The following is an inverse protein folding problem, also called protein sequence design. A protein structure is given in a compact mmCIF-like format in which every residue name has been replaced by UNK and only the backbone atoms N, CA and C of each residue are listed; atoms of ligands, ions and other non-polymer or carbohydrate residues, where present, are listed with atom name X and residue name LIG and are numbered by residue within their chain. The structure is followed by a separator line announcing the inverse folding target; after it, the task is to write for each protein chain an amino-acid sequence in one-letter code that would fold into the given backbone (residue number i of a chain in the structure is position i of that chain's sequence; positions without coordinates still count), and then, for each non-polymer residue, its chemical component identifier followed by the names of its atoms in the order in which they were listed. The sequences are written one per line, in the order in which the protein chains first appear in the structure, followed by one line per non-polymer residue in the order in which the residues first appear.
data_IF_609838924242
#
_entry.id   IF_609838924242
#
_cell.length_a   1.000
_cell.length_b   1.000
_cell.length_c   1.000
_cell.angle_alpha   90.00
_cell.angle_beta   90.00
_cell.angle_gamma   90.00
#
_symmetry.space_group_name_H-M   'P 1'
#
loop_
_entity.id
_entity.type
_entity.pdbx_description
1 polymer ?
#
# COMPACT_ATOMS: atom_id res chain seq x y z
N UNK A 1 24.38 -47.03 65.68
CA UNK A 1 23.47 -46.01 65.15
C UNK A 1 24.34 -44.88 64.18
N UNK A 2 25.33 -44.91 63.96
CA UNK A 2 25.81 -43.75 63.33
C UNK A 2 26.37 -43.81 62.07
N UNK A 3 26.80 -45.13 62.11
CA UNK A 3 27.44 -45.70 60.59
C UNK A 3 26.66 -45.92 59.45
N UNK A 4 24.76 -46.64 59.90
CA UNK A 4 23.86 -45.84 58.76
C UNK A 4 23.61 -44.92 58.23
N UNK A 5 23.58 -44.06 59.11
CA UNK A 5 23.27 -42.60 58.63
C UNK A 5 24.61 -41.91 58.06
N UNK A 6 25.76 -42.32 57.57
CA UNK A 6 26.74 -42.16 56.64
C UNK A 6 26.29 -42.68 55.46
N UNK A 7 26.32 -44.10 55.77
CA UNK A 7 26.23 -45.25 54.03
C UNK A 7 24.51 -43.84 53.41
N UNK A 8 23.84 -43.59 54.14
CA UNK A 8 22.78 -43.16 53.34
C UNK A 8 22.86 -41.83 52.89
N UNK A 9 23.82 -40.99 53.03
CA UNK A 9 24.59 -39.67 52.52
C UNK A 9 25.26 -39.70 51.18
N UNK A 10 25.68 -40.84 51.30
CA UNK A 10 26.82 -40.80 50.10
C UNK A 10 25.80 -41.58 48.89
N UNK A 11 24.77 -42.26 48.96
CA UNK A 11 23.93 -42.57 47.64
C UNK A 11 23.42 -41.63 47.14
N UNK A 12 22.95 -40.54 47.95
CA UNK A 12 22.63 -38.84 47.25
C UNK A 12 23.30 -37.81 45.78
N UNK A 13 24.61 -38.75 45.66
CA UNK A 13 25.25 -37.96 45.10
C UNK A 13 25.53 -38.32 43.30
N UNK A 14 25.10 -39.50 43.35
CA UNK A 14 24.99 -39.96 41.73
C UNK A 14 23.99 -39.84 41.01
N UNK A 15 23.16 -38.76 40.97
CA UNK A 15 22.04 -38.27 40.57
C UNK A 15 22.28 -37.32 39.45
N UNK A 16 23.15 -36.07 38.68
CA UNK A 16 23.17 -35.60 37.96
C UNK A 16 24.03 -36.52 37.00
N UNK A 17 23.54 -37.14 36.27
CA UNK A 17 24.32 -37.54 34.94
C UNK A 17 23.75 -36.09 33.87
N UNK A 18 24.84 -34.93 33.61
CA UNK A 18 24.70 -33.92 32.78
C UNK A 18 24.20 -34.76 31.11
N UNK A 19 23.19 -34.50 30.62
CA UNK A 19 22.80 -35.23 29.48
C UNK A 19 23.55 -34.10 28.19
N UNK A 20 24.87 -34.14 28.36
CA UNK A 20 25.47 -33.29 26.80
C UNK A 20 24.64 -33.29 25.31
N UNK A 21 23.67 -32.29 26.06
CA UNK A 21 23.42 -32.02 24.40
C UNK A 21 24.25 -31.72 23.38
N UNK A 22 24.51 -32.23 22.53
CA UNK A 22 25.38 -31.51 21.55
C UNK A 22 24.89 -31.34 20.31
N UNK A 23 24.62 -30.14 19.71
CA UNK A 23 24.31 -29.92 18.78
C UNK A 23 24.86 -30.67 17.25
N UNK A 24 23.98 -31.06 16.60
CA UNK A 24 24.33 -31.53 15.19
C UNK A 24 25.13 -31.27 14.37
N UNK A 25 25.90 -30.93 13.45
CA UNK A 25 26.98 -30.62 12.86
C UNK A 25 26.23 -29.25 11.95
N UNK A 26 26.93 -28.11 12.10
CA UNK A 26 26.57 -26.40 11.52
C UNK A 26 27.02 -26.87 10.10
N UNK A 27 26.05 -27.07 9.61
CA UNK A 27 26.40 -27.13 8.00
C UNK A 27 25.72 -25.64 6.97
N UNK A 28 26.74 -25.05 6.50
CA UNK A 28 26.37 -23.99 5.55
C UNK A 28 26.12 -24.10 4.09
N UNK A 29 24.58 -24.01 3.71
CA UNK A 29 24.72 -23.94 2.63
C UNK A 29 25.69 -23.33 1.59
N UNK A 30 25.69 -24.26 0.32
CA UNK A 30 26.49 -24.25 -0.79
C UNK A 30 26.06 -24.53 -1.82
N UNK A 31 26.56 -23.44 -3.10
CA UNK A 31 26.25 -23.93 -4.57
C UNK A 31 24.35 -22.99 -4.38
N UNK A 32 24.19 -21.87 -4.02
CA UNK A 32 23.06 -21.23 -4.07
C UNK A 32 22.84 -20.66 -5.41
N UNK A 33 21.62 -21.34 -6.17
CA UNK A 33 21.17 -20.64 -7.71
C UNK A 33 20.14 -20.30 -7.69
N UNK A 34 19.65 -19.06 -8.17
CA UNK A 34 18.31 -18.76 -7.97
C UNK A 34 18.68 -18.66 -9.82
N UNK A 35 16.85 -19.04 -10.27
CA UNK A 35 15.93 -18.21 -11.50
C UNK A 35 15.35 -17.66 -11.11
N UNK A 36 14.91 -16.87 -12.18
CA UNK A 36 14.16 -15.69 -12.15
C UNK A 36 12.86 -15.77 -12.84
N UNK A 37 11.92 -15.91 -13.29
CA UNK A 37 10.99 -15.92 -14.01
C UNK A 37 10.09 -14.92 -14.19
N UNK A 38 9.76 -13.89 -15.41
CA UNK A 38 8.69 -12.77 -14.81
C UNK A 38 7.93 -12.97 -15.96
N UNK A 39 6.68 -13.14 -14.94
CA UNK A 39 5.55 -13.04 -16.09
C UNK A 39 5.22 -12.48 -17.73
N UNK A 40 4.96 -13.24 -18.54
CA UNK A 40 4.80 -12.28 -19.96
C UNK A 40 5.93 -11.77 -20.53
N UNK A 41 7.72 -11.93 -19.85
CA UNK A 41 8.82 -11.66 -20.26
C UNK A 41 9.05 -11.76 -21.78
N UNK A 42 9.37 -11.29 -22.49
CA UNK A 42 9.72 -12.12 -24.13
C UNK A 42 10.09 -10.42 -24.83
N UNK A 43 11.04 -10.55 -26.36
CA UNK A 43 11.55 -9.32 -26.78
C UNK A 43 10.74 -8.40 -26.94
N UNK A 44 9.62 -8.02 -26.99
CA UNK A 44 8.25 -6.90 -26.76
C UNK A 44 8.54 -6.22 -25.68
N UNK A 45 8.02 -7.41 -24.56
CA UNK A 45 8.15 -6.84 -22.97
C UNK A 45 9.68 -7.41 -22.40
N UNK A 46 10.48 -6.43 -22.51
CA UNK A 46 11.66 -6.97 -21.79
C UNK A 46 11.43 -6.70 -20.24
N UNK A 47 10.69 -6.50 -19.83
CA UNK A 47 10.36 -6.45 -18.08
C UNK A 47 8.83 -7.26 -17.68
N UNK A 48 8.25 -7.91 -18.50
CA UNK A 48 7.22 -8.17 -18.48
C UNK A 48 6.01 -7.72 -18.67
N UNK A 49 4.66 -8.57 -18.69
CA UNK A 49 3.46 -8.44 -19.68
C UNK A 49 2.55 -7.43 -18.54
N UNK A 50 3.07 -6.86 -17.53
CA UNK A 50 2.18 -5.64 -16.82
C UNK A 50 1.62 -6.47 -15.69
N UNK A 51 1.68 -7.96 -15.60
CA UNK A 51 0.94 -8.27 -14.41
C UNK A 51 1.26 -8.45 -12.83
N UNK A 52 2.78 -7.89 -12.92
CA UNK A 52 3.55 -7.47 -11.27
C UNK A 52 4.24 -9.38 -11.09
N UNK A 53 3.71 -10.34 -11.84
CA UNK A 53 4.14 -11.72 -11.11
C UNK A 53 5.63 -12.20 -11.40
N UNK A 54 6.58 -12.26 -10.04
CA UNK A 54 7.77 -12.83 -10.54
C UNK A 54 7.86 -14.12 -9.85
N UNK A 55 8.05 -15.31 -10.57
CA UNK A 55 8.53 -16.34 -9.86
C UNK A 55 9.98 -16.73 -9.63
N UNK A 56 10.43 -16.94 -8.57
CA UNK A 56 11.79 -17.42 -7.91
C UNK A 56 11.93 -18.74 -7.74
N UNK A 57 12.82 -19.17 -8.20
CA UNK A 57 13.22 -20.46 -7.97
C UNK A 57 15.00 -20.82 -7.61
N UNK A 58 15.17 -20.80 -6.07
CA UNK A 58 16.18 -21.28 -5.71
C UNK A 58 16.84 -22.45 -5.36
N UNK A 59 17.74 -22.79 -5.12
CA UNK A 59 18.45 -23.97 -4.70
C UNK A 59 19.71 -24.02 -4.25
N UNK A 60 19.91 -24.82 -3.34
CA UNK A 60 21.34 -24.82 -2.65
C UNK A 60 21.79 -26.25 -1.98
N UNK A 61 22.77 -26.94 -1.76
CA UNK A 61 23.19 -27.93 -0.84
C UNK A 61 22.75 -27.83 0.53
N UNK A 62 22.42 -27.93 1.04
CA UNK A 62 22.51 -28.54 2.74
C UNK A 62 21.44 -27.26 3.08
N UNK A 63 20.49 -26.68 2.35
CA UNK A 63 19.48 -25.53 2.65
C UNK A 63 18.23 -26.35 3.49
N UNK A 64 18.22 -26.01 4.47
CA UNK A 64 16.58 -26.25 5.35
C UNK A 64 15.31 -25.58 4.94
N UNK A 65 16.13 -24.05 4.59
CA UNK A 65 14.68 -22.97 4.21
C UNK A 65 15.04 -22.07 3.18
N UNK A 66 14.68 -21.04 2.44
CA UNK A 66 15.32 -20.03 1.41
C UNK A 66 14.05 -18.82 2.56
N UNK A 67 14.79 -17.56 2.39
CA UNK A 67 14.39 -16.15 2.69
C UNK A 67 14.46 -15.31 1.60
N UNK A 68 13.45 -15.04 1.06
CA UNK A 68 13.55 -14.16 0.17
C UNK A 68 13.34 -12.65 0.57
N UNK A 69 14.07 -11.32 0.41
CA UNK A 69 13.50 -10.10 0.12
C UNK A 69 13.48 -9.49 -0.73
N UNK A 70 12.39 -9.25 -1.19
CA UNK A 70 12.33 -8.89 -2.93
C UNK A 70 12.54 -7.01 -2.84
N UNK A 71 12.44 -6.78 -1.97
CA UNK A 71 13.67 -4.99 -2.82
C UNK A 71 12.44 -4.49 -2.74
N UNK A 72 11.02 -4.66 -2.30
CA UNK A 72 9.70 -3.58 -1.84
C UNK A 72 9.09 -3.65 -0.60
N UNK A 73 9.72 -4.23 0.13
CA UNK A 73 9.71 -4.18 1.71
C UNK A 73 9.03 -5.50 2.11
N UNK A 74 8.66 -6.08 1.31
CA UNK A 74 8.17 -7.63 1.94
C UNK A 74 9.31 -8.54 1.82
N UNK A 75 8.92 -9.62 2.57
CA UNK A 75 10.06 -10.59 2.79
C UNK A 75 8.89 -11.89 3.02
N UNK A 76 9.73 -13.09 2.43
CA UNK A 76 9.47 -14.23 2.98
C UNK A 76 10.29 -15.10 3.20
N UNK A 77 9.83 -16.45 4.16
CA UNK A 77 10.60 -17.33 4.40
C UNK A 77 9.82 -19.07 4.06
N UNK A 78 10.74 -19.56 3.03
CA UNK A 78 9.76 -21.04 2.36
C UNK A 78 11.26 -22.28 2.35
N UNK A 79 10.33 -23.30 2.78
CA UNK A 79 11.56 -24.71 2.47
C UNK A 79 11.15 -24.66 0.69
N UNK A 80 10.19 -24.75 0.17
CA UNK A 80 10.55 -25.19 -1.04
C UNK A 80 11.90 -24.53 -2.28
N UNK A 81 11.68 -23.67 -1.50
CA UNK A 81 12.79 -22.58 -2.80
C UNK A 81 12.33 -22.08 -4.00
N UNK A 82 11.08 -22.04 -3.67
CA UNK A 82 10.06 -21.35 -5.20
C UNK A 82 8.75 -20.65 -4.09
N UNK A 83 8.99 -19.81 -4.69
CA UNK A 83 7.65 -18.15 -4.38
C UNK A 83 7.72 -17.64 -5.79
N UNK A 84 6.59 -17.08 -6.15
CA UNK A 84 6.01 -16.41 -6.64
C UNK A 84 5.20 -14.77 -6.12
N UNK A 85 6.01 -13.94 -6.25
CA UNK A 85 5.87 -12.82 -5.70
C UNK A 85 5.39 -11.88 -6.63
N UNK A 86 4.22 -10.70 -6.24
CA UNK A 86 3.72 -9.77 -7.16
C UNK A 86 4.15 -8.77 -6.76
N UNK A 87 4.98 -7.87 -7.67
CA UNK A 87 5.20 -6.58 -7.48
C UNK A 87 4.09 -5.58 -8.18
N UNK A 88 3.58 -4.38 -7.00
CA UNK A 88 2.35 -3.53 -7.61
C UNK A 88 2.64 -2.19 -7.73
N UNK A 89 3.96 -1.60 -7.99
CA UNK A 89 4.33 -0.20 -7.79
C UNK A 89 4.22 -0.51 -9.11
N UNK A 90 3.01 0.52 -10.09
CA UNK A 90 3.19 1.05 -11.36
C UNK A 90 3.96 1.83 -12.04
N UNK A 91 4.18 1.21 -13.54
CA UNK A 91 5.51 1.42 -13.98
C UNK A 91 6.55 0.64 -14.40
N UNK A 92 7.32 0.61 -14.84
CA UNK A 92 8.80 0.08 -15.11
C UNK A 92 9.30 0.34 -13.63
N UNK A 93 9.79 -0.60 -12.77
CA UNK A 93 10.58 -0.30 -11.52
C UNK A 93 12.03 -1.53 -11.64
N UNK A 94 12.97 -1.29 -10.69
CA UNK A 94 14.11 -1.44 -10.31
C UNK A 94 13.63 -2.13 -9.03
N UNK A 95 14.28 -3.20 -8.99
CA UNK A 95 13.86 -3.91 -7.54
C UNK A 95 15.21 -4.98 -6.93
N UNK A 96 15.88 -4.94 -6.01
CA UNK A 96 17.49 -5.22 -5.63
C UNK A 96 16.54 -6.70 -4.59
N UNK A 97 17.02 -7.39 -5.33
CA UNK A 97 16.64 -8.74 -4.45
C UNK A 97 17.40 -9.52 -3.80
N UNK A 98 17.15 -9.97 -2.90
CA UNK A 98 17.86 -11.27 -1.55
C UNK A 98 17.86 -12.06 -1.83
N UNK A 99 18.22 -13.13 -1.97
CA UNK A 99 17.98 -14.73 -1.78
C UNK A 99 19.06 -14.49 -0.31
N UNK A 100 18.86 -16.01 0.32
CA UNK A 100 19.14 -16.32 1.08
C UNK A 100 19.15 -18.15 1.30
N UNK A 101 19.91 -19.05 1.36
CA UNK A 101 19.74 -19.94 1.58
C UNK A 101 19.88 -20.15 3.40
N UNK A 102 19.20 -21.25 4.12
CA UNK A 102 19.66 -21.32 5.44
C UNK A 102 19.52 -22.39 5.97
N UNK A 103 21.03 -22.76 6.42
CA UNK A 103 21.39 -23.95 6.60
C UNK A 103 20.87 -24.69 8.30
N UNK A 104 21.91 -25.55 8.86
CA UNK A 104 21.71 -26.08 10.53
C UNK A 104 22.07 -24.73 11.15
N UNK A 105 21.35 -24.39 11.92
CA UNK A 105 21.73 -23.47 13.15
C UNK A 105 21.58 -21.82 12.90
N UNK A 106 20.43 -21.82 11.61
CA UNK A 106 20.76 -20.50 10.67
C UNK A 106 21.90 -19.85 10.20
N UNK A 107 22.43 -20.56 10.07
CA UNK A 107 23.98 -19.94 9.01
C UNK A 107 23.20 -19.72 8.04
N UNK A 108 23.45 -18.48 7.05
CA UNK A 108 23.26 -17.95 5.90
C UNK A 108 24.44 -18.34 4.58
N UNK A 109 23.68 -18.40 3.68
CA UNK A 109 24.57 -18.48 2.30
C UNK A 109 23.30 -17.36 1.38
N UNK A 110 23.79 -16.25 0.87
CA UNK A 110 23.23 -15.54 0.06
C UNK A 110 23.28 -14.60 -0.88
N UNK A 111 23.06 -14.45 -1.92
CA UNK A 111 23.03 -13.64 -3.28
C UNK A 111 22.13 -12.59 -3.52
N UNK A 112 22.68 -11.44 -4.13
CA UNK A 112 21.58 -10.09 -4.43
C UNK A 112 21.92 -10.11 -5.88
N UNK A 113 20.92 -9.30 -6.76
CA UNK A 113 20.75 -9.02 -8.17
C UNK A 113 19.36 -8.33 -8.21
N UNK A 114 19.85 -7.42 -9.25
CA UNK A 114 18.57 -6.72 -9.90
C UNK A 114 17.57 -7.36 -10.78
N UNK A 115 16.65 -7.04 -10.12
CA UNK A 115 15.49 -7.14 -11.65
C UNK A 115 14.50 -6.10 -12.25
N UNK A 116 14.34 -5.50 -13.15
CA UNK A 116 12.96 -4.50 -13.86
C UNK A 116 11.92 -5.28 -13.94
N UNK A 117 10.94 -4.55 -12.91
CA UNK A 117 9.37 -5.29 -13.32
C UNK A 117 8.69 -4.79 -13.85
N UNK A 118 7.51 -4.37 -14.65
CA UNK A 118 6.98 -3.59 -15.29
C UNK A 118 5.43 -4.41 -14.76
N UNK A 119 4.71 -3.30 -14.02
CA UNK A 119 3.20 -3.73 -13.70
C UNK A 119 2.17 -2.81 -13.92
N UNK A 120 1.51 -2.89 -14.96
CA UNK A 120 0.36 -1.59 -15.36
C UNK A 120 -1.36 -2.86 -14.45
N UNK A 121 -1.69 -1.34 -13.86
CA UNK A 121 -3.11 -1.43 -13.11
C UNK A 121 -4.04 -0.78 -13.98
N UNK A 122 -5.39 -1.67 -14.64
CA UNK A 122 -6.29 -1.34 -15.42
C UNK A 122 -7.59 -1.25 -14.21
N UNK A 123 -8.81 -0.86 -14.72
CA UNK A 123 -10.53 -1.01 -14.04
C UNK A 123 -11.15 0.20 -15.16
N UNK A 124 -11.35 -0.67 -16.08
CA UNK A 124 -12.40 -0.15 -17.25
C UNK A 124 -13.27 0.61 -16.81
N UNK A 125 -14.39 0.19 -15.92
CA UNK A 125 -15.36 0.86 -15.58
C UNK A 125 -14.91 2.14 -14.46
N UNK A 126 -14.19 2.00 -13.73
CA UNK A 126 -13.31 3.34 -13.32
C UNK A 126 -13.20 4.22 -14.74
N UNK A 127 -12.59 3.79 -15.39
CA UNK A 127 -12.35 4.90 -16.04
C UNK A 127 -13.75 5.30 -16.73
N UNK A 128 -14.72 4.63 -17.35
CA UNK A 128 -15.87 5.32 -17.72
C UNK A 128 -16.33 5.74 -16.47
N UNK A 129 -16.87 5.89 -15.72
CA UNK A 129 -17.35 6.27 -14.39
C UNK A 129 -16.49 7.49 -14.24
N UNK A 130 -15.07 7.73 -14.36
CA UNK A 130 -14.56 9.30 -14.03
C UNK A 130 -14.78 10.06 -15.30
N UNK A 131 -14.40 9.42 -16.79
CA UNK A 131 -13.98 10.04 -17.99
C UNK A 131 -15.01 10.13 -19.12
N UNK A 132 -15.46 8.68 -18.89
CA UNK A 132 -16.23 8.15 -19.92
C UNK A 132 -15.46 6.71 -21.04
N UNK A 133 -16.20 5.86 -21.88
CA UNK A 133 -15.63 4.98 -22.25
C UNK A 133 -14.82 4.74 -23.92
N UNK A 134 -14.89 6.28 -24.00
CA UNK A 134 -14.31 6.69 -25.68
C UNK A 134 -13.20 7.57 -25.44
N UNK A 135 -12.05 7.46 -26.14
CA UNK A 135 -11.08 7.97 -25.96
C UNK A 135 -11.63 9.48 -26.47
N UNK A 136 -11.16 10.46 -26.12
CA UNK A 136 -12.12 12.00 -26.03
C UNK A 136 -13.04 12.36 -25.27
N UNK A 137 -13.51 11.42 -24.49
CA UNK A 137 -14.55 11.43 -23.91
C UNK A 137 -14.52 12.08 -22.53
N UNK A 138 -14.80 13.39 -21.49
CA UNK A 138 -14.62 13.73 -20.62
C UNK A 138 -15.99 14.29 -19.22
N UNK A 139 -15.47 13.90 -17.94
CA UNK A 139 -16.72 14.62 -17.05
C UNK A 139 -16.10 15.48 -16.37
N UNK A 140 -16.86 16.06 -16.14
CA UNK A 140 -17.16 17.37 -15.06
C UNK A 140 -17.32 17.29 -13.81
N UNK A 141 -16.61 16.88 -12.46
CA UNK A 141 -17.16 16.76 -11.07
C UNK A 141 -16.86 17.73 -10.10
N UNK A 142 -18.15 17.90 -9.17
CA UNK A 142 -18.12 19.27 -8.31
C UNK A 142 -18.17 18.70 -6.93
N UNK A 143 -18.03 19.26 -5.89
CA UNK A 143 -18.35 18.34 -4.41
C UNK A 143 -19.42 18.12 -3.98
N UNK A 144 -19.74 17.04 -3.89
CA UNK A 144 -21.36 16.99 -3.48
C UNK A 144 -21.80 18.15 -2.07
N UNK A 145 -21.50 19.18 -2.29
CA UNK A 145 -21.83 19.89 -1.03
C UNK A 145 -23.33 20.19 -0.71
N UNK A 146 -23.76 20.05 -1.28
CA UNK A 146 -25.71 19.83 -1.26
C UNK A 146 -25.88 18.75 0.07
N UNK A 147 -25.40 17.96 0.12
CA UNK A 147 -25.24 16.22 1.21
C UNK A 147 -24.41 16.80 2.27
N UNK A 148 -25.72 16.27 3.35
CA UNK A 148 -25.15 16.21 5.15
C UNK A 148 -23.21 15.33 4.91
N UNK A 149 -22.55 15.79 5.70
CA UNK A 149 -21.06 14.66 5.81
C UNK A 149 -20.58 14.69 4.68
N UNK A 150 -20.73 15.39 3.69
CA UNK A 150 -19.96 15.83 2.18
C UNK A 150 -18.69 15.40 2.49
N UNK A 151 -17.85 15.89 3.20
CA UNK A 151 -16.44 16.39 3.63
C UNK A 151 -16.14 15.80 5.21
N UNK A 152 -15.26 14.98 5.58
CA UNK A 152 -14.50 15.12 6.49
C UNK A 152 -13.56 14.58 6.60
N UNK A 153 -12.34 14.32 7.82
CA UNK A 153 -11.12 14.05 8.47
C UNK A 153 -11.33 12.75 9.46
N UNK A 154 -10.37 12.30 9.49
CA UNK A 154 -9.93 11.19 10.43
C UNK A 154 -10.25 9.29 9.88
N UNK A 155 -9.91 8.83 10.72
CA UNK A 155 -10.00 7.26 10.93
C UNK A 155 -11.07 6.62 10.02
N UNK A 156 -11.18 5.92 9.24
CA UNK A 156 -12.17 5.31 8.45
C UNK A 156 -12.31 3.54 8.67
N UNK A 157 -11.25 3.35 9.53
CA UNK A 157 -11.14 1.80 9.92
C UNK A 157 -10.97 1.62 11.13
N UNK A 158 -11.07 0.30 11.60
CA UNK A 158 -11.30 -0.06 12.88
C UNK A 158 -9.26 0.24 13.26
N UNK A 159 -8.40 0.36 13.00
CA UNK A 159 -6.80 0.65 13.13
C UNK A 159 -7.05 2.11 14.08
N UNK A 160 -8.09 2.68 13.94
CA UNK A 160 -8.04 3.58 15.01
C UNK A 160 -8.98 3.75 15.97
N UNK A 161 -9.72 2.16 16.18
CA UNK A 161 -10.22 1.84 16.96
C UNK A 161 -9.91 2.40 18.78
N UNK A 162 -8.81 2.93 18.87
CA UNK A 162 -7.27 3.08 20.05
C UNK A 162 -8.82 4.32 20.01
N UNK A 163 -8.53 4.92 19.21
CA UNK A 163 -8.90 6.59 19.08
C UNK A 163 -10.45 7.23 19.70
N UNK A 164 -11.15 5.78 18.94
CA UNK A 164 -12.82 5.53 19.32
C UNK A 164 -12.85 5.23 20.68
N UNK A 165 -11.97 4.74 21.58
CA UNK A 165 -11.88 4.46 23.04
C UNK A 165 -12.21 2.73 22.68
N UNK A 166 -12.24 2.27 22.23
CA UNK A 166 -13.21 0.46 21.77
C UNK A 166 -14.65 1.00 22.09
N UNK A 167 -15.18 2.23 21.82
CA UNK A 167 -16.65 2.24 21.76
C UNK A 167 -17.18 1.45 20.18
N UNK A 168 -18.27 0.19 20.91
CA UNK A 168 -18.26 -0.88 19.75
C UNK A 168 -20.04 -0.28 18.58
N UNK A 169 -20.03 1.36 19.19
CA UNK A 169 -20.93 2.38 18.70
C UNK A 169 -20.21 2.94 17.46
N UNK A 170 -18.69 3.16 17.58
CA UNK A 170 -18.23 3.54 16.73
C UNK A 170 -18.45 3.63 15.23
N UNK A 171 -18.74 4.47 14.23
CA UNK A 171 -18.81 4.32 13.01
C UNK A 171 -17.50 4.55 12.25
N UNK A 172 -17.11 3.41 11.90
CA UNK A 172 -15.68 3.23 11.08
C UNK A 172 -15.76 3.60 9.42
N UNK A 173 -16.94 3.63 9.24
CA UNK A 173 -17.19 4.23 7.77
C UNK A 173 -17.22 5.50 7.11
N UNK A 174 -16.86 6.12 8.65
CA UNK A 174 -16.87 7.73 8.79
C UNK A 174 -16.06 8.42 9.02
N UNK A 175 -15.74 9.56 8.86
CA UNK A 175 -14.54 10.32 9.48
C UNK A 175 -14.95 11.03 10.59
N UNK A 176 -14.50 10.46 12.10
CA UNK A 176 -14.80 11.24 13.28
C UNK A 176 -13.68 11.94 13.92
N UNK A 177 -12.84 13.01 13.32
CA UNK A 177 -11.95 13.84 13.76
C UNK A 177 -12.82 14.96 13.53
N UNK A 178 -13.33 15.15 11.95
CA UNK A 178 -13.79 16.67 11.90
C UNK A 178 -15.16 15.90 10.17
N UNK A 179 -16.22 16.76 10.08
CA UNK A 179 -17.08 16.85 9.12
C UNK A 179 -17.78 18.28 8.74
N UNK A 180 -18.09 18.02 7.64
CA UNK A 180 -19.21 18.85 7.56
C UNK A 180 -20.31 18.58 7.12
N UNK A 181 -21.06 18.84 8.75
CA UNK A 181 -22.56 18.14 9.21
C UNK A 181 -23.31 18.69 8.44
N UNK A 182 -23.21 20.07 8.16
CA UNK A 182 -24.33 20.39 7.19
C UNK A 182 -24.11 21.12 5.70
N UNK A 183 -25.01 20.30 4.82
CA UNK A 183 -25.19 21.07 3.35
C UNK A 183 -24.54 22.78 3.56
N UNK A 184 -23.89 22.86 2.46
CA UNK A 184 -22.98 23.32 1.99
C UNK A 184 -22.59 24.39 3.26
N UNK A 185 -21.52 24.02 4.34
CA UNK A 185 -20.49 24.61 5.04
C UNK A 185 -19.88 25.60 4.77
N UNK A 186 -20.27 27.37 5.29
CA UNK A 186 -19.89 28.40 4.98
C UNK A 186 -17.83 28.25 5.38
N UNK A 187 -17.75 27.38 6.38
CA UNK A 187 -15.82 27.47 6.31
C UNK A 187 -15.40 27.02 4.78
N UNK A 188 -15.91 26.30 4.64
CA UNK A 188 -15.29 25.65 3.11
C UNK A 188 -16.20 25.72 1.96
N UNK A 189 -16.97 27.00 2.15
CA UNK A 189 -17.31 27.83 0.41
C UNK A 189 -16.76 27.55 -0.37
N UNK A 190 -15.47 28.17 -0.43
CA UNK A 190 -14.77 28.49 -1.66
C UNK A 190 -14.45 27.12 -2.43
N UNK A 191 -14.42 25.94 -1.89
CA UNK A 191 -14.32 24.46 -2.24
C UNK A 191 -15.43 24.07 -3.60
N UNK A 192 -16.00 24.93 -2.85
CA UNK A 192 -17.73 24.11 -3.94
C UNK A 192 -17.82 24.91 -5.16
N UNK A 193 -17.13 25.98 -5.39
CA UNK A 193 -17.06 26.29 -6.70
C UNK A 193 -16.16 25.37 -7.53
N UNK A 194 -15.24 24.34 -6.97
CA UNK A 194 -14.43 23.82 -7.84
C UNK A 194 -15.25 22.90 -9.26
N UNK A 195 -14.16 22.61 -9.84
CA UNK A 195 -14.76 22.26 -11.20
C UNK A 195 -13.26 21.15 -11.37
N UNK A 196 -13.39 19.72 -11.05
CA UNK A 196 -12.41 18.40 -11.89
C UNK A 196 -13.00 18.42 -13.04
N UNK A 197 -12.32 18.18 -13.87
CA UNK A 197 -12.43 17.15 -15.33
C UNK A 197 -11.42 16.26 -15.30
N UNK A 198 -11.83 15.17 -15.63
CA UNK A 198 -11.17 13.62 -16.11
C UNK A 198 -11.80 13.59 -17.58
N UNK A 199 -10.15 13.01 -18.06
CA UNK A 199 -10.50 13.00 -19.62
C UNK A 199 -9.79 11.93 -19.82
N UNK A 200 -10.66 10.65 -20.94
CA UNK A 200 -9.96 9.80 -21.24
C UNK A 200 -9.22 9.95 -22.42
N UNK A 201 -8.03 9.61 -22.23
CA UNK A 201 -7.13 9.62 -23.48
C UNK A 201 -6.42 8.55 -24.03
N UNK A 202 -5.88 8.59 -25.06
CA UNK A 202 -5.18 7.46 -26.13
C UNK A 202 -3.62 6.93 -24.89
N UNK A 203 -3.47 7.90 -23.88
CA UNK A 203 -2.12 8.04 -23.25
C UNK A 203 -2.95 7.40 -21.89
N UNK A 204 -4.18 7.15 -21.61
CA UNK A 204 -4.87 7.22 -19.96
C UNK A 204 -5.49 8.46 -19.76
N UNK A 205 -5.90 8.20 -18.46
CA UNK A 205 -6.66 8.76 -17.50
C UNK A 205 -5.91 10.12 -17.28
N UNK A 206 -6.57 11.42 -17.88
CA UNK A 206 -6.09 12.78 -17.15
C UNK A 206 -7.12 13.60 -16.56
N UNK A 207 -6.22 14.80 -15.44
CA UNK A 207 -7.23 15.31 -14.71
C UNK A 207 -6.94 17.08 -14.34
N UNK A 208 -7.98 17.70 -15.01
CA UNK A 208 -7.91 19.11 -14.48
C UNK A 208 -8.71 19.67 -13.84
N UNK A 209 -7.87 20.72 -12.34
CA UNK A 209 -9.30 21.54 -12.02
C UNK A 209 -9.40 22.37 -12.65
N UNK A 210 -10.22 22.86 -13.47
CA UNK A 210 -10.63 24.23 -14.14
C UNK A 210 -11.50 25.03 -13.40
N UNK A 211 -11.87 25.03 -12.31
CA UNK A 211 -12.68 26.43 -11.73
C UNK A 211 -12.31 25.78 -10.32
N UNK A 212 -12.34 27.07 -9.60
CA UNK A 212 -12.19 27.10 -7.74
C UNK A 212 -10.81 27.54 -7.51
N UNK A 213 -10.68 27.94 -6.23
CA UNK A 213 -9.54 27.55 -6.03
C UNK A 213 -9.34 25.89 -4.92
N UNK A 214 -8.49 26.39 -4.62
CA UNK A 214 -7.91 24.86 -3.54
C UNK A 214 -7.81 25.15 -1.97
N UNK A 215 -8.15 24.59 -0.91
CA UNK A 215 -8.15 24.32 0.60
C UNK A 215 -7.09 24.43 0.88
N UNK A 216 -6.31 24.50 1.97
CA UNK A 216 -5.25 24.24 2.02
C UNK A 216 -5.29 24.08 4.12
N UNK A 217 -5.42 23.31 4.48
CA UNK A 217 -5.65 22.93 6.08
C UNK A 217 -4.29 23.14 6.55
N UNK A 218 -4.52 24.18 7.95
CA UNK A 218 -3.43 24.53 8.48
C UNK A 218 -2.31 23.49 8.75
N UNK A 219 -2.93 22.40 9.09
CA UNK A 219 -1.78 21.02 9.19
C UNK A 219 -0.83 20.78 8.22
N UNK A 220 -1.20 21.37 6.82
CA UNK A 220 -0.11 20.94 5.29
C UNK A 220 0.25 22.56 4.97
N UNK A 221 0.03 23.38 5.85
CA UNK A 221 0.38 24.85 4.87
C UNK A 221 1.56 24.76 5.06
N UNK A 222 2.53 24.84 5.80
CA UNK A 222 4.13 24.55 6.08
C UNK A 222 4.49 24.08 4.93
N UNK A 223 3.98 22.64 4.13
CA UNK A 223 4.35 22.08 3.36
C UNK A 223 4.79 22.65 2.27
N UNK A 224 3.52 23.94 1.79
CA UNK A 224 4.10 24.07 0.20
C UNK A 224 4.17 25.87 1.14
N UNK A 225 4.23 26.13 1.74
CA UNK A 225 4.32 27.72 2.04
C UNK A 225 3.35 28.64 2.00
N UNK A 226 2.62 28.33 1.83
CA UNK A 226 1.00 29.11 1.90
C UNK A 226 0.82 29.34 3.53
N UNK A 227 -0.40 30.41 3.58
CA UNK A 227 -1.40 30.06 4.97
C UNK A 227 -2.20 29.39 5.08
N UNK A 228 -2.61 28.72 6.40
CA UNK A 228 -3.27 27.41 6.63
C UNK A 228 -4.53 27.83 7.09
N UNK A 229 -5.77 26.85 6.40
CA UNK A 229 -7.22 27.13 6.87
C UNK A 229 -7.98 27.97 6.23
N UNK A 230 -7.43 27.84 4.74
CA UNK A 230 -8.32 28.99 3.84
C UNK A 230 -7.75 28.54 2.43
N UNK A 231 -8.13 29.10 1.55
CA UNK A 231 -8.27 29.05 -0.29
C UNK A 231 -7.13 29.90 -0.55
N UNK A 232 -6.69 29.17 -1.26
CA UNK A 232 -5.34 29.42 -2.37
C UNK A 232 -5.94 29.28 -3.92
N UNK A 233 -5.30 30.25 -4.75
CA UNK A 233 -5.73 30.04 -6.12
C UNK A 233 -4.05 29.45 -6.54
N UNK A 234 -4.40 29.90 -8.06
CA UNK A 234 -3.56 28.97 -8.68
C UNK A 234 -1.99 29.64 -8.93
N UNK A 235 -2.15 30.92 -8.58
CA UNK A 235 -1.18 31.86 -8.29
C UNK A 235 -0.36 31.76 -6.90
N UNK A 236 -0.76 30.69 -5.87
CA UNK A 236 -0.16 30.50 -5.14
C UNK A 236 0.44 29.39 -4.97
N UNK A 237 -0.80 28.34 -5.11
CA UNK A 237 -0.57 27.07 -4.84
C UNK A 237 -0.54 26.21 -6.46
N UNK A 238 0.63 27.05 -7.04
CA UNK A 238 0.77 26.33 -8.55
C UNK A 238 0.60 24.82 -8.96
N UNK A 239 1.39 24.09 -7.39
CA UNK A 239 1.55 22.77 -8.26
C UNK A 239 -0.10 21.52 -8.07
N UNK A 240 -0.80 23.02 -7.75
CA UNK A 240 -2.58 22.23 -7.42
C UNK A 240 -3.13 22.29 -9.29
N UNK A 241 -2.92 23.23 -10.11
CA UNK A 241 -3.22 23.30 -11.06
C UNK A 241 -2.78 22.85 -12.40
N UNK A 242 -3.57 23.06 -13.64
CA UNK A 242 -2.90 22.33 -14.59
C UNK A 242 -3.23 21.05 -14.88
N UNK A 243 -3.08 20.63 -16.19
CA UNK A 243 -3.19 18.94 -16.36
C UNK A 243 -2.46 18.22 -16.16
N UNK A 244 -2.60 17.09 -15.55
CA UNK A 244 -2.10 16.07 -14.93
C UNK A 244 -2.84 14.73 -15.10
N UNK A 245 -1.54 14.19 -15.42
CA UNK A 245 -1.80 12.01 -15.41
C UNK A 245 -2.65 11.96 -14.70
N UNK A 246 -3.16 10.78 -14.09
CA UNK A 246 -3.96 9.81 -13.38
C UNK A 246 -3.41 8.51 -13.57
N UNK A 247 -2.99 8.04 -12.60
CA UNK A 247 -2.43 6.39 -12.35
C UNK A 247 -3.70 5.59 -11.51
N UNK A 248 -4.26 4.62 -12.33
CA UNK A 248 -4.91 3.91 -11.27
C UNK A 248 -3.67 3.05 -10.84
N UNK A 249 -3.99 2.19 -9.64
CA UNK A 249 -3.45 1.79 -8.54
C UNK A 249 -4.57 0.66 -7.73
N UNK A 250 -4.21 -0.43 -7.56
CA UNK A 250 -4.71 -1.83 -6.66
C UNK A 250 -4.61 -1.07 -5.41
N UNK A 251 -5.48 -0.30 -4.46
CA UNK A 251 -5.90 -0.20 -2.86
C UNK A 251 -4.80 -0.95 -2.20
N UNK A 252 -4.48 -0.39 -1.44
CA UNK A 252 -3.45 -0.77 -0.24
C UNK A 252 -3.98 -0.44 1.09
N UNK A 253 -4.62 0.71 1.19
CA UNK A 253 -5.32 1.21 2.76
C UNK A 253 -6.21 -0.03 2.90
N UNK A 254 -5.60 -0.47 4.66
CA UNK A 254 -6.82 -0.95 5.33
C UNK A 254 -7.97 -0.59 5.22
N UNK A 255 -8.47 0.83 5.22
CA UNK A 255 -9.90 1.44 5.09
C UNK A 255 -10.55 0.07 3.41
N UNK A 256 -9.86 0.63 2.43
CA UNK A 256 -10.44 0.43 1.12
C UNK A 256 -10.64 -1.25 1.05
N UNK A 257 -9.53 -2.02 1.79
CA UNK A 257 -9.18 -3.59 1.60
C UNK A 257 -10.45 -4.42 2.73
N UNK A 258 -10.36 -4.00 4.07
CA UNK A 258 -11.38 -3.94 4.91
C UNK A 258 -12.93 -3.68 4.58
N UNK A 259 -13.02 -2.29 4.55
CA UNK A 259 -14.07 -0.97 4.55
C UNK A 259 -15.20 -1.99 3.86
N UNK A 260 -16.76 -1.38 4.16
CA UNK A 260 -17.62 -1.15 2.85
C UNK A 260 -18.73 0.05 3.61
N UNK A 261 -19.07 0.01 2.19
CA UNK A 261 -20.86 0.94 2.93
C UNK A 261 -21.61 0.40 2.15
N UNK A 262 -22.58 0.44 3.09
CA UNK A 262 -24.46 -0.22 2.90
C UNK A 262 -24.02 -1.88 2.95
N UNK A 263 -23.09 -2.33 3.24
CA UNK A 263 -22.70 -4.07 3.14
C UNK A 263 -22.15 -3.91 1.92
N UNK A 264 -21.75 -3.38 1.00
CA UNK A 264 -21.06 -3.42 0.02
C UNK A 264 -19.40 -3.07 0.02
N UNK A 265 -18.77 -3.60 -0.03
CA UNK A 265 -17.28 -3.91 -0.03
C UNK A 265 -16.54 -3.02 -0.92
N UNK A 266 -15.73 -2.18 -0.40
CA UNK A 266 -15.35 -0.81 -0.70
C UNK A 266 -14.43 -1.33 -2.22
N UNK A 267 -14.25 -0.85 -3.76
CA UNK A 267 -13.89 -1.29 -4.42
C UNK A 267 -12.49 -1.31 -4.70
N UNK A 268 -11.58 -1.55 -4.16
CA UNK A 268 -10.22 -1.83 -3.61
C UNK A 268 -9.38 -1.53 -5.23
N UNK A 269 -9.90 -0.46 -5.87
CA UNK A 269 -9.11 0.41 -6.74
C UNK A 269 -9.11 1.71 -6.50
N UNK A 270 -7.86 2.40 -6.57
CA UNK A 270 -7.59 3.72 -6.06
C UNK A 270 -6.77 4.49 -7.50
N UNK A 271 -6.55 5.65 -7.03
CA UNK A 271 -6.29 6.83 -8.35
C UNK A 271 -5.40 7.46 -7.47
N UNK A 272 -3.90 7.85 -8.41
CA UNK A 272 -3.44 8.89 -7.85
C UNK A 272 -3.20 10.06 -9.09
N UNK A 273 -2.99 11.33 -8.79
CA UNK A 273 -2.77 12.49 -9.60
C UNK A 273 -0.98 12.49 -9.84
N UNK A 274 -0.80 12.94 -10.68
CA UNK A 274 0.71 13.48 -10.76
C UNK A 274 0.88 14.79 -10.48
N UNK A 275 2.60 14.74 -10.28
CA UNK A 275 3.23 16.42 -9.75
C UNK A 275 2.11 16.74 -8.72
N UNK A 276 1.92 15.88 -7.55
CA UNK A 276 1.29 16.58 -6.39
C UNK A 276 0.10 17.08 -6.07
N UNK A 277 -0.95 16.49 -7.65
CA UNK A 277 -2.05 16.80 -7.45
C UNK A 277 -3.08 16.40 -6.96
N UNK A 278 -3.87 17.03 -6.82
CA UNK A 278 -5.11 16.59 -5.77
C UNK A 278 -6.57 17.31 -6.40
N UNK A 279 -7.82 16.58 -5.67
CA UNK A 279 -8.88 17.19 -5.75
C UNK A 279 -9.10 18.31 -4.90
N UNK A 280 -9.02 19.49 -4.84
CA UNK A 280 -9.49 20.99 -4.04
C UNK A 280 -9.36 21.14 -2.63
N UNK A 281 -8.95 19.95 -1.64
CA UNK A 281 -8.51 19.92 -0.64
C UNK A 281 -7.10 19.33 -0.35
N UNK A 282 -6.25 19.96 0.19
CA UNK A 282 -4.67 19.50 -0.28
C UNK A 282 -4.25 18.68 1.43
N UNK A 283 -3.84 17.88 1.26
CA UNK A 283 -3.56 16.72 2.44
C UNK A 283 -2.06 15.90 2.21
N UNK A 284 -1.65 16.65 1.66
CA UNK A 284 0.06 16.20 0.77
C UNK A 284 -0.16 15.24 -0.61
N UNK A 285 0.89 14.35 -1.03
CA UNK A 285 0.97 13.99 -1.91
C UNK A 285 -0.13 12.34 -1.57
N UNK A 286 -1.30 12.21 -1.98
CA UNK A 286 -1.97 11.92 -2.02
C UNK A 286 -2.45 10.16 -3.05
N UNK A 287 -3.24 9.69 -2.22
CA UNK A 287 -3.32 8.27 -2.95
C UNK A 287 -5.16 8.06 -2.94
N UNK A 288 -6.10 8.35 -3.71
CA UNK A 288 -7.81 8.53 -3.70
C UNK A 288 -8.26 6.90 -3.95
N UNK A 289 -8.78 6.45 -3.00
CA UNK A 289 -9.16 5.62 -3.09
C UNK A 289 -10.89 5.30 -3.50
N UNK A 290 -10.97 4.18 -4.42
CA UNK A 290 -12.71 4.68 -4.64
C UNK A 290 -13.48 3.75 -3.77
N UNK A 291 -14.48 4.33 -3.02
CA UNK A 291 -15.50 3.74 -2.00
C UNK A 291 -16.65 2.99 -2.88
N UNK A 292 -17.10 4.21 -4.30
CA UNK A 292 -18.33 3.28 -4.78
C UNK A 292 -18.27 3.64 -6.49
N UNK A 293 -19.06 3.08 -6.84
CA UNK A 293 -18.92 3.93 -7.97
C UNK A 293 -21.02 3.72 -8.02
N UNK A 294 -21.46 4.94 -8.42
CA UNK A 294 -22.53 5.10 -9.52
C UNK A 294 -22.98 5.71 -10.17
N UNK A 295 -24.27 6.04 -10.93
CA UNK A 295 -24.58 6.99 -11.70
C UNK A 295 -24.18 8.03 -11.56
N UNK A 296 -23.96 8.69 -10.71
CA UNK A 296 -23.54 10.08 -10.74
C UNK A 296 -23.04 10.49 -9.44
N UNK A 297 -21.80 9.46 -8.93
CA UNK A 297 -20.80 9.58 -8.51
C UNK A 297 -19.83 8.06 -7.80
#
# INVERSE_FOLDING_TARGET
KYFISLSLSLLLLTACEEDTYEFGDITTPTNLEVTVDIVGLDADNPNGGGSGFVTFSATANNALAYQFNFGDGSTTTISSGVYTHRYTQVGVNSFTVIVSAVGTAGVLSSTTFDIEVYFSYEDPEVVTSLAGDSEGDSKTWVWASDIPLHIGLGPVTDDYGVLGGGDPTYDYSWPNWWNSIEPNDPEKSCMYTNEFVFTNTANGLTFEQTVGPAFVPGAYADIIGVGGDQCHDETVATTMFGLKNVSLLPSTSKAALEGSYDEVPYRQTSFKISDGGFMGWYVGDVVYDIISITENS
#
